data_IF_291999966453
#
_entry.id   IF_291999966453
#
_cell.length_a   1.000
_cell.length_b   1.000
_cell.length_c   1.000
_cell.angle_alpha   90.00
_cell.angle_beta   90.00
_cell.angle_gamma   90.00
#
_symmetry.space_group_name_H-M   'P 1'
#
loop_
_entity.id
_entity.type
_entity.pdbx_description
1 polymer ?
#
# COMPACT_ATOMS: atom_id res chain seq x y z
N UNK A 1 12.89 2.40 24.50
CA UNK A 1 13.90 2.34 23.64
C UNK A 1 14.09 0.98 22.77
N UNK A 2 12.90 0.46 21.60
CA UNK A 2 13.48 1.57 20.55
C UNK A 2 11.82 1.86 19.40
N UNK A 3 12.88 2.49 18.92
CA UNK A 3 12.00 3.03 17.73
C UNK A 3 10.37 2.70 17.67
N UNK A 4 9.24 3.35 17.33
CA UNK A 4 8.39 3.14 15.57
C UNK A 4 9.35 2.97 14.61
N UNK A 5 8.70 1.35 14.55
CA UNK A 5 9.78 0.23 13.15
C UNK A 5 9.49 1.29 12.12
N UNK A 6 9.76 2.34 11.25
CA UNK A 6 8.79 2.57 9.59
C UNK A 6 9.81 1.40 9.04
N UNK A 7 9.17 0.39 8.74
CA UNK A 7 9.39 -0.61 7.37
C UNK A 7 9.38 -0.01 6.45
N UNK A 8 10.33 0.10 5.60
CA UNK A 8 10.23 0.55 4.29
C UNK A 8 9.18 0.12 3.13
N UNK A 9 8.38 1.49 2.81
CA UNK A 9 7.24 1.26 2.04
C UNK A 9 7.44 0.78 0.33
N UNK A 10 7.20 -0.06 -0.13
CA UNK A 10 6.86 -0.35 -1.76
C UNK A 10 5.48 -0.07 -2.08
N UNK A 11 5.44 0.38 -3.23
CA UNK A 11 4.34 0.60 -3.96
C UNK A 11 4.34 -0.24 -5.23
N UNK A 12 3.52 -0.82 -5.22
CA UNK A 12 3.67 -1.78 -6.91
C UNK A 12 2.63 -0.86 -7.70
N UNK A 13 3.61 -0.53 -9.00
CA UNK A 13 3.09 0.52 -9.63
C UNK A 13 2.79 -0.28 -10.77
N UNK A 14 1.64 -0.03 -12.16
CA UNK A 14 1.44 -0.30 -13.42
C UNK A 14 -0.04 -0.70 -14.04
N UNK A 15 0.55 -1.17 -15.01
CA UNK A 15 -1.10 -0.77 -15.83
C UNK A 15 -2.19 -2.21 -15.26
N UNK A 16 -3.49 -1.75 -15.74
CA UNK A 16 -4.12 -2.59 -15.59
C UNK A 16 -3.74 -4.05 -15.54
N UNK A 17 -4.29 -5.06 -15.04
CA UNK A 17 -4.05 -6.64 -15.25
C UNK A 17 -2.71 -6.96 -15.47
N UNK A 18 -1.34 -6.44 -14.96
CA UNK A 18 -0.37 -6.40 -15.18
C UNK A 18 0.29 -7.38 -13.84
N UNK A 19 -1.28 -8.14 -13.05
CA UNK A 19 -0.43 -8.95 -12.32
C UNK A 19 -0.30 -8.36 -10.96
N UNK A 20 0.00 -6.74 -10.18
CA UNK A 20 -0.22 -6.30 -9.39
C UNK A 20 -0.21 -6.93 -8.30
N UNK A 21 -1.83 -7.34 -8.11
CA UNK A 21 -2.41 -7.59 -7.07
C UNK A 21 -1.91 -9.21 -6.75
N UNK A 22 -2.14 -9.98 -7.49
CA UNK A 22 -1.16 -11.64 -7.69
C UNK A 22 0.31 -11.38 -6.87
N UNK A 23 1.09 -10.08 -7.40
CA UNK A 23 2.48 -10.13 -6.58
C UNK A 23 2.49 -9.75 -5.19
N UNK A 24 1.08 -8.84 -5.21
CA UNK A 24 0.99 -8.16 -4.09
C UNK A 24 0.76 -9.70 -3.12
N UNK A 25 -0.29 -10.57 -3.46
CA UNK A 25 -0.59 -11.67 -2.32
C UNK A 25 0.45 -12.84 -2.36
N UNK A 26 1.29 -12.63 -3.33
CA UNK A 26 2.72 -13.63 -2.80
C UNK A 26 3.76 -12.87 -1.95
N UNK A 27 3.73 -11.68 -2.21
CA UNK A 27 4.60 -10.82 -0.82
C UNK A 27 4.28 -10.89 0.30
N UNK A 28 2.79 -10.92 0.52
CA UNK A 28 2.19 -10.84 1.97
C UNK A 28 1.35 -11.76 2.35
N UNK A 29 1.46 -13.24 1.33
CA UNK A 29 0.61 -13.87 1.44
C UNK A 29 -1.17 -13.78 1.69
N UNK A 30 -1.52 -13.12 0.81
CA UNK A 30 -2.54 -12.69 1.32
C UNK A 30 -3.36 -12.01 2.76
N UNK A 31 -2.03 -11.59 3.65
CA UNK A 31 -2.79 -10.81 4.43
C UNK A 31 -2.65 -9.39 4.84
N UNK A 32 -3.98 -8.63 4.18
CA UNK A 32 -3.66 -7.04 4.13
C UNK A 32 -4.59 -6.30 4.77
N UNK A 33 -4.85 -5.19 4.74
CA UNK A 33 -6.01 -4.01 4.89
C UNK A 33 -6.67 -3.67 3.72
N UNK A 34 -7.86 -4.05 3.41
CA UNK A 34 -8.25 -2.83 2.75
C UNK A 34 -8.35 -1.62 3.29
N UNK A 35 -7.96 -0.51 2.12
CA UNK A 35 -7.69 0.99 2.91
C UNK A 35 -8.46 1.71 1.50
N UNK A 36 -9.78 2.92 2.31
CA UNK A 36 -9.72 3.68 0.80
C UNK A 36 -9.20 4.70 0.68
N UNK A 37 -8.54 4.96 -0.45
CA UNK A 37 -8.32 6.57 0.20
C UNK A 37 -8.90 7.40 -0.31
N UNK A 38 -8.52 8.49 0.63
CA UNK A 38 -9.43 9.55 1.43
C UNK A 38 -10.01 10.63 0.41
N UNK A 39 -11.37 10.31 0.28
CA UNK A 39 -12.36 10.78 -0.62
C UNK A 39 -12.35 10.23 -2.04
N UNK A 40 -11.91 8.85 -2.27
CA UNK A 40 -12.19 8.57 -3.44
C UNK A 40 -12.93 6.95 -3.33
N UNK A 41 -13.61 6.40 -4.20
CA UNK A 41 -14.00 5.17 -4.00
C UNK A 41 -12.96 3.89 -4.56
N UNK A 42 -11.60 4.13 -4.86
CA UNK A 42 -10.38 3.12 -5.09
C UNK A 42 -10.21 2.83 -3.90
N UNK A 43 -9.94 1.30 -3.95
CA UNK A 43 -9.60 0.35 -2.76
C UNK A 43 -8.36 0.14 -3.13
N UNK A 44 -7.71 0.48 -1.57
CA UNK A 44 -5.54 0.23 -2.00
C UNK A 44 -5.44 -0.76 -0.87
N UNK A 45 -4.38 -1.95 -1.29
CA UNK A 45 -4.67 -2.83 -0.34
C UNK A 45 -3.14 -2.84 0.10
N UNK A 46 -3.45 -2.79 1.61
CA UNK A 46 -1.92 -2.60 2.28
C UNK A 46 -1.02 -3.65 3.23
N UNK A 47 -0.20 -4.58 2.99
CA UNK A 47 0.22 -5.63 3.85
C UNK A 47 1.75 -5.86 4.08
N UNK A 48 2.03 -6.80 4.77
CA UNK A 48 3.22 -6.84 5.32
C UNK A 48 4.03 -7.86 4.62
N UNK A 49 5.22 -7.90 4.20
CA UNK A 49 5.94 -9.15 3.28
C UNK A 49 6.00 -10.18 4.25
N UNK A 50 6.38 -10.94 4.01
CA UNK A 50 6.34 -12.74 4.50
C UNK A 50 7.47 -12.64 5.19
N UNK A 51 8.10 -13.14 6.24
CA UNK A 51 9.48 -13.07 7.29
C UNK A 51 9.94 -13.87 6.26
N UNK A 52 10.10 -14.74 5.24
CA UNK A 52 10.81 -15.73 4.51
C UNK A 52 11.85 -14.52 3.78
N UNK A 53 11.34 -13.23 3.32
CA UNK A 53 11.90 -12.37 2.44
C UNK A 53 12.84 -11.73 3.09
N UNK A 54 13.09 -11.70 4.63
CA UNK A 54 14.33 -10.60 5.01
C UNK A 54 13.47 -9.43 6.39
N UNK A 55 13.67 -8.51 5.97
CA UNK A 55 13.50 -7.05 6.95
C UNK A 55 11.97 -7.16 6.21
N UNK A 56 11.10 -6.52 7.46
CA UNK A 56 9.57 -6.45 7.12
C UNK A 56 9.11 -5.21 6.28
N UNK A 57 8.86 -5.25 5.12
CA UNK A 57 8.55 -4.25 4.35
C UNK A 57 6.77 -4.03 4.14
N UNK A 58 6.37 -2.74 4.44
CA UNK A 58 4.82 -2.55 3.80
C UNK A 58 4.77 -2.46 2.45
N UNK A 59 4.00 -3.68 1.85
CA UNK A 59 3.72 -3.59 0.46
C UNK A 59 2.72 -2.79 0.00
N UNK A 60 2.27 -2.04 -1.13
CA UNK A 60 1.23 -1.36 -1.49
C UNK A 60 0.81 -1.74 -2.67
N UNK A 61 -0.19 -2.19 -2.67
CA UNK A 61 -0.89 -2.51 -3.98
C UNK A 61 -1.74 -1.07 -4.53
N UNK A 62 -1.38 -0.57 -5.53
CA UNK A 62 -2.28 0.57 -6.16
C UNK A 62 -2.76 -0.06 -7.50
N UNK A 63 -3.88 1.10 -8.01
CA UNK A 63 -4.68 0.97 -9.02
C UNK A 63 -3.41 0.80 -10.06
N UNK A 64 -4.45 0.24 -10.98
CA UNK A 64 -3.23 -0.12 -12.49
C UNK A 64 -3.65 1.63 -13.01
N UNK A 65 -2.57 2.09 -13.41
CA UNK A 65 -2.61 3.28 -14.20
C UNK A 65 -1.98 3.02 -15.60
N UNK A 66 -2.32 3.53 -16.49
CA UNK A 66 -2.00 3.61 -18.10
C UNK A 66 -0.86 5.09 -18.15
N UNK A 67 -0.72 5.76 -17.15
CA UNK A 67 -0.08 7.24 -17.37
C UNK A 67 0.45 7.82 -15.81
N UNK A 68 1.63 8.25 -15.83
CA UNK A 68 1.30 9.29 -14.20
C UNK A 68 1.12 10.27 -14.44
N UNK A 69 0.04 10.49 -15.71
CA UNK A 69 -0.44 12.00 -15.90
C UNK A 69 -1.93 12.09 -15.82
N UNK A 70 -2.07 12.57 -14.92
CA UNK A 70 -3.58 12.23 -14.33
C UNK A 70 -4.53 12.65 -15.21
N UNK A 71 -5.37 11.79 -15.77
CA UNK A 71 -6.12 12.00 -16.71
C UNK A 71 -7.67 11.82 -16.16
N UNK A 72 -7.86 10.96 -15.16
CA UNK A 72 -8.86 10.35 -14.42
C UNK A 72 -8.24 10.29 -12.91
N UNK A 73 -9.46 9.79 -11.87
CA UNK A 73 -8.70 9.71 -10.35
C UNK A 73 -8.18 8.63 -9.97
N UNK A 74 -8.25 7.69 -11.00
CA UNK A 74 -7.04 6.05 -10.90
C UNK A 74 -5.74 6.75 -10.64
N UNK A 75 -5.73 7.70 -11.68
CA UNK A 75 -4.48 8.06 -11.85
C UNK A 75 -3.87 9.36 -11.00
N UNK A 76 -4.73 10.05 -10.49
CA UNK A 76 -4.28 10.99 -9.18
C UNK A 76 -4.24 10.52 -7.90
N UNK A 77 -5.04 9.45 -7.53
CA UNK A 77 -4.76 8.49 -6.41
C UNK A 77 -3.68 8.08 -6.54
N UNK A 78 -2.91 6.96 -7.39
CA UNK A 78 -1.91 6.69 -7.72
C UNK A 78 -1.00 7.79 -7.53
N UNK A 79 -0.82 8.62 -8.04
CA UNK A 79 0.12 9.74 -7.67
C UNK A 79 0.16 10.77 -6.72
N UNK A 80 -0.92 10.55 -5.98
CA UNK A 80 -0.80 11.11 -4.48
C UNK A 80 -0.28 9.92 -3.51
N UNK A 81 -0.15 8.76 -4.02
CA UNK A 81 -0.38 7.86 -3.23
C UNK A 81 1.63 7.76 -3.77
N UNK A 82 2.38 7.73 -4.72
CA UNK A 82 3.57 8.03 -5.22
C UNK A 82 4.14 8.88 -4.40
N UNK A 83 3.44 10.14 -4.55
CA UNK A 83 4.20 11.57 -4.31
C UNK A 83 3.86 11.90 -2.34
N UNK A 84 2.73 10.71 -1.71
CA UNK A 84 3.03 10.89 -0.28
C UNK A 84 4.16 10.82 0.40
N UNK A 85 5.13 11.54 0.72
CA UNK A 85 6.07 11.23 1.58
C UNK A 85 5.93 11.02 3.25
N UNK A 86 5.23 9.82 3.33
CA UNK A 86 5.37 9.33 5.17
C UNK A 86 4.35 9.14 5.80
N UNK A 87 3.47 10.38 4.87
CA UNK A 87 1.98 10.31 6.10
C UNK A 87 0.99 9.43 5.81
N UNK A 88 1.21 8.49 5.35
CA UNK A 88 0.05 7.62 5.54
C UNK A 88 0.62 6.51 7.19
N UNK A 89 0.97 7.05 7.87
CA UNK A 89 0.72 6.64 9.12
C UNK A 89 -0.69 6.08 9.59
N UNK A 90 -0.54 5.12 9.64
CA UNK A 90 -1.79 4.05 10.29
C UNK A 90 -2.41 4.93 11.62
N UNK A 91 -3.92 5.31 11.21
CA UNK A 91 -4.35 6.01 12.07
C UNK A 91 -4.01 5.12 13.53
N UNK A 92 -3.79 6.20 14.64
CA UNK A 92 -3.26 5.56 15.77
C UNK A 92 -4.49 5.00 16.76
N UNK A 93 -5.70 4.88 15.72
CA UNK A 93 -6.42 4.12 16.71
C UNK A 93 -6.06 2.06 16.57
N UNK A 94 -5.19 1.91 15.70
CA UNK A 94 -4.85 0.07 16.01
C UNK A 94 -4.28 0.17 16.62
N UNK A 95 -3.44 1.23 18.18
CA UNK A 95 -2.90 0.36 19.46
C UNK A 95 -4.09 -0.04 20.47
N UNK A 96 -5.52 -0.42 19.99
CA UNK A 96 -5.84 -1.20 21.44
C UNK A 96 -6.53 -2.04 20.47
N UNK A 97 -6.05 -3.47 20.44
CA UNK A 97 -6.97 -4.89 20.85
C UNK A 97 -5.59 -5.77 20.78
N UNK A 98 -4.48 -5.47 21.45
CA UNK A 98 -3.69 -7.22 21.40
C UNK A 98 -4.09 -7.36 23.31
N UNK A 99 -5.12 -8.17 23.49
CA UNK A 99 -5.12 -8.67 25.08
C UNK A 99 -5.55 -10.11 24.24
#
# INVERSE_FOLDING_TARGET
MSADQVNPTVALVGSPNSGKTTLFNWLTGSKFKTVNYAGSTVDTHRGLSLPVYGESLSVLDTPGVYSLQPHGRDEEVTLETLTATDEVRAPSSWSMERN
#
